data_IF_074305502410
#
_entry.id   IF_074305502410
#
_cell.length_a   1.000
_cell.length_b   1.000
_cell.length_c   1.000
_cell.angle_alpha   90.00
_cell.angle_beta   90.00
_cell.angle_gamma   90.00
#
_symmetry.space_group_name_H-M   'P 1'
#
loop_
_entity.id
_entity.type
_entity.pdbx_description
1 polymer ?
#
# COMPACT_ATOMS: atom_id res chain seq x y z
N UNK A 1 25.87 -6.30 -6.48
CA UNK A 1 24.23 -6.03 -5.77
C UNK A 1 24.56 -5.58 -4.42
N UNK A 2 24.27 -4.33 -4.04
CA UNK A 2 24.21 -3.91 -2.73
C UNK A 2 23.22 -4.20 -2.08
N UNK A 3 23.20 -5.10 -0.84
CA UNK A 3 22.02 -5.22 0.26
C UNK A 3 21.14 -4.01 0.25
N UNK A 4 19.51 -4.76 0.00
CA UNK A 4 18.80 -3.65 0.63
C UNK A 4 18.42 -3.66 1.52
N UNK A 5 18.33 -4.82 2.10
CA UNK A 5 17.47 -5.02 3.13
C UNK A 5 19.01 -4.88 5.01
N UNK A 6 18.73 -4.42 5.92
CA UNK A 6 19.73 -4.37 7.32
C UNK A 6 18.82 -5.71 8.36
N UNK A 7 19.92 -5.62 9.18
CA UNK A 7 19.66 -7.12 10.05
C UNK A 7 18.52 -6.99 10.88
N UNK A 8 17.97 -7.72 11.19
CA UNK A 8 16.34 -8.21 11.46
C UNK A 8 16.52 -7.35 13.31
N UNK A 9 17.47 -7.04 13.59
CA UNK A 9 17.22 -6.49 15.42
C UNK A 9 16.93 -4.91 15.36
N UNK A 10 16.89 -4.42 14.09
CA UNK A 10 16.53 -3.07 13.73
C UNK A 10 14.89 -2.94 14.09
N UNK A 11 14.19 -3.89 14.31
CA UNK A 11 12.81 -3.81 14.42
C UNK A 11 12.09 -4.66 15.48
N UNK A 12 11.75 -3.97 16.56
CA UNK A 12 11.18 -4.48 17.44
C UNK A 12 9.38 -4.54 17.19
N UNK A 13 8.82 -5.63 17.95
CA UNK A 13 7.25 -5.32 18.11
C UNK A 13 7.48 -5.48 19.95
N UNK A 14 6.63 -4.07 19.79
CA UNK A 14 6.69 -3.65 21.35
C UNK A 14 5.54 -4.17 21.97
N UNK A 15 3.87 -4.08 21.14
CA UNK A 15 3.09 -4.49 21.48
C UNK A 15 1.46 -5.18 20.60
N UNK A 16 0.89 -5.23 20.76
CA UNK A 16 -0.54 -5.61 20.22
C UNK A 16 -1.60 -4.35 20.52
N UNK A 17 -1.95 -3.53 19.38
CA UNK A 17 -2.92 -2.77 19.66
C UNK A 17 -4.12 -3.84 18.98
N UNK A 18 -5.34 -4.18 20.61
CA UNK A 18 -6.60 -4.20 19.49
C UNK A 18 -7.62 -3.34 18.64
N UNK A 19 -7.77 -3.78 17.49
CA UNK A 19 -8.97 -3.99 16.71
C UNK A 19 -9.65 -2.83 17.19
N UNK A 20 -10.60 -2.51 18.80
CA UNK A 20 -11.19 -1.21 18.82
C UNK A 20 -10.16 0.23 19.01
N UNK A 21 -9.18 0.12 19.23
CA UNK A 21 -8.12 1.52 18.56
C UNK A 21 -7.79 1.28 17.65
N UNK A 22 -8.20 1.17 16.18
CA UNK A 22 -8.00 1.38 15.06
C UNK A 22 -9.32 1.19 14.21
N UNK A 23 -8.92 1.63 13.16
CA UNK A 23 -10.14 1.83 11.85
C UNK A 23 -9.96 0.23 11.11
N UNK A 24 -9.09 -0.37 11.01
CA UNK A 24 -8.94 -1.61 10.11
C UNK A 24 -9.74 -2.77 11.26
N UNK A 25 -10.48 -2.56 11.48
CA UNK A 25 -11.61 -3.37 12.41
C UNK A 25 -10.80 -5.20 12.48
N UNK A 26 -9.17 -5.12 12.77
CA UNK A 26 -8.10 -6.03 13.04
C UNK A 26 -7.55 -5.94 14.32
N UNK A 27 -6.47 -6.45 15.04
CA UNK A 27 -5.65 -5.75 15.65
C UNK A 27 -3.96 -6.05 15.08
N UNK A 28 -3.58 -5.08 15.61
CA UNK A 28 -2.58 -4.76 14.60
C UNK A 28 -0.98 -4.97 15.62
N UNK A 29 -0.14 -4.74 15.17
CA UNK A 29 1.18 -5.11 15.91
C UNK A 29 1.79 -3.80 16.00
N UNK A 30 1.97 -3.17 17.02
CA UNK A 30 2.86 -1.75 17.02
C UNK A 30 4.46 -2.35 16.89
N UNK A 31 5.07 -2.01 15.90
CA UNK A 31 6.98 -1.85 15.70
C UNK A 31 7.39 -0.28 15.95
N UNK A 32 8.09 -0.75 16.41
CA UNK A 32 9.85 0.62 16.49
C UNK A 32 10.81 0.23 15.60
N UNK A 33 10.84 0.45 14.56
CA UNK A 33 12.03 0.69 13.88
C UNK A 33 13.15 1.52 14.09
N UNK A 34 14.57 1.20 14.40
CA UNK A 34 15.60 1.20 15.02
C UNK A 34 16.87 1.65 13.69
N UNK A 35 17.50 2.18 13.27
CA UNK A 35 18.64 2.21 12.10
C UNK A 35 17.66 1.67 11.30
N UNK A 36 16.34 2.05 10.89
CA UNK A 36 15.88 1.70 9.11
C UNK A 36 16.52 2.67 8.05
N UNK A 37 16.65 2.35 7.03
CA UNK A 37 17.44 2.55 5.58
C UNK A 37 16.74 4.15 5.22
N UNK A 38 15.51 3.99 5.68
CA UNK A 38 14.78 5.32 5.09
C UNK A 38 15.02 5.61 3.44
N UNK A 39 14.38 4.37 2.87
CA UNK A 39 14.69 4.12 1.09
C UNK A 39 13.05 4.18 0.67
N UNK A 40 12.34 3.74 1.66
CA UNK A 40 10.68 4.16 1.68
C UNK A 40 10.11 5.60 1.90
N UNK A 41 10.19 5.95 1.19
CA UNK A 41 9.71 7.88 1.57
C UNK A 41 8.48 8.55 1.20
N UNK A 42 7.74 9.20 1.06
CA UNK A 42 7.29 9.97 0.76
C UNK A 42 7.32 11.34 1.00
N UNK A 43 7.56 11.86 -0.38
CA UNK A 43 7.83 13.54 -0.50
C UNK A 43 6.64 14.66 -1.07
N UNK A 44 6.74 15.54 -0.53
CA UNK A 44 5.50 16.22 -1.04
C UNK A 44 6.93 17.66 -1.73
N UNK A 45 5.53 18.06 -2.43
CA UNK A 45 6.27 19.46 -3.34
C UNK A 45 5.65 20.42 -4.28
N UNK A 46 5.97 21.21 -4.84
CA UNK A 46 5.22 22.33 -5.34
C UNK A 46 5.71 22.11 -7.40
N UNK A 47 5.16 21.90 -8.35
CA UNK A 47 5.49 21.70 -9.46
C UNK A 47 5.35 23.55 -10.21
N UNK A 48 5.84 23.33 -10.76
CA UNK A 48 6.58 24.94 -12.14
C UNK A 48 5.55 25.69 -12.21
N UNK A 49 3.96 24.97 -11.88
CA UNK A 49 2.83 25.60 -12.13
C UNK A 49 2.27 25.96 -11.02
N UNK A 50 2.69 25.62 -9.73
CA UNK A 50 2.19 26.08 -7.88
C UNK A 50 1.38 24.63 -7.44
N UNK A 51 1.05 23.88 -8.27
CA UNK A 51 0.28 22.90 -8.32
C UNK A 51 1.21 22.15 -7.11
N UNK A 52 0.22 21.31 -5.70
CA UNK A 52 1.26 20.92 -4.81
C UNK A 52 1.08 19.10 -5.21
N UNK A 53 2.53 18.44 -5.02
CA UNK A 53 2.19 17.18 -5.29
C UNK A 53 3.12 15.95 -4.47
N UNK A 54 2.82 14.91 -4.17
CA UNK A 54 2.84 14.17 -3.77
C UNK A 54 3.60 12.61 -4.42
N UNK A 55 4.37 11.86 -3.87
CA UNK A 55 5.33 11.18 -4.65
C UNK A 55 5.63 10.28 -3.35
N UNK A 56 5.65 9.13 -3.56
CA UNK A 56 5.63 7.72 -2.92
C UNK A 56 7.23 7.46 -3.95
N UNK A 57 8.45 6.78 -3.09
CA UNK A 57 9.43 6.86 -3.37
C UNK A 57 9.90 5.88 -2.57
N UNK A 58 10.71 4.99 -3.43
CA UNK A 58 11.75 3.57 -3.34
C UNK A 58 13.42 4.02 -3.85
N UNK A 59 14.07 4.01 -2.77
CA UNK A 59 15.66 4.39 -3.36
C UNK A 59 16.06 5.22 -4.16
N UNK A 60 15.00 6.89 -4.39
CA UNK A 60 15.16 7.61 -5.02
C UNK A 60 14.39 7.61 -6.28
N UNK A 61 13.39 6.28 -6.22
CA UNK A 61 12.51 6.06 -7.60
C UNK A 61 11.38 6.22 -7.43
N UNK A 62 10.30 6.63 -8.15
CA UNK A 62 8.88 7.47 -7.96
C UNK A 62 8.17 5.62 -8.15
N UNK A 63 7.18 5.27 -6.82
CA UNK A 63 6.49 4.54 -7.55
C UNK A 63 5.28 4.83 -7.80
N UNK A 64 4.80 5.83 -7.01
CA UNK A 64 2.95 6.31 -7.24
C UNK A 64 3.13 8.29 -7.11
N UNK A 65 2.97 8.53 -7.87
CA UNK A 65 2.73 10.11 -8.08
C UNK A 65 1.54 10.58 -7.77
N UNK A 66 0.70 11.22 -6.69
CA UNK A 66 -0.27 11.86 -7.19
C UNK A 66 -0.34 13.71 -7.49
N UNK A 67 -1.17 14.24 -7.62
CA UNK A 67 -1.34 15.47 -8.21
C UNK A 67 -2.47 16.55 -7.93
N UNK A 68 -2.21 18.02 -7.52
CA UNK A 68 -3.43 18.69 -7.45
C UNK A 68 -3.56 19.15 -6.09
N UNK A 69 -4.62 20.45 -6.03
CA UNK A 69 -5.11 20.99 -4.99
C UNK A 69 -6.10 19.82 -4.04
N UNK A 70 -6.60 19.01 -4.41
CA UNK A 70 -7.41 17.74 -3.61
C UNK A 70 -6.43 16.66 -2.93
N UNK A 71 -5.09 16.76 -2.66
CA UNK A 71 -4.47 16.10 -1.95
C UNK A 71 -4.43 16.10 -0.50
N UNK A 72 -4.92 17.58 0.26
CA UNK A 72 -5.57 17.56 1.35
C UNK A 72 -7.29 17.42 1.73
N UNK A 73 -7.52 17.01 0.43
CA UNK A 73 -9.53 16.63 0.81
C UNK A 73 -9.35 15.26 0.33
N UNK A 74 -9.69 14.63 1.59
CA UNK A 74 -9.82 13.06 1.70
C UNK A 74 -11.20 12.52 1.05
N UNK A 75 -11.92 13.66 0.98
CA UNK A 75 -13.35 12.94 0.45
C UNK A 75 -13.32 12.85 -0.97
N UNK A 76 -12.15 14.05 -1.98
CA UNK A 76 -12.51 14.22 -3.39
C UNK A 76 -11.27 13.31 -3.79
N UNK A 77 -11.47 13.04 -5.21
CA UNK A 77 -10.63 11.78 -5.77
C UNK A 77 -9.07 12.08 -5.95
N UNK A 78 -7.96 11.43 -5.98
CA UNK A 78 -6.80 12.50 -6.26
C UNK A 78 -6.29 11.45 -7.91
N UNK A 79 -5.77 12.54 -8.48
CA UNK A 79 -5.20 12.39 -9.32
C UNK A 79 -3.77 11.20 -9.72
N UNK A 80 -3.86 10.13 -10.13
CA UNK A 80 -2.61 9.16 -9.82
C UNK A 80 -1.84 8.79 -11.32
N UNK A 81 -0.57 8.66 -10.66
CA UNK A 81 -0.07 7.64 -11.94
C UNK A 81 1.24 6.99 -11.51
N UNK A 82 1.22 5.59 -12.29
CA UNK A 82 2.38 5.08 -11.71
C UNK A 82 3.65 5.24 -12.32
N UNK A 83 4.52 5.52 -11.05
CA UNK A 83 5.80 5.90 -11.37
C UNK A 83 6.94 5.15 -12.39
N UNK A 84 8.14 5.20 -12.86
CA UNK A 84 9.09 4.32 -13.72
C UNK A 84 9.83 3.73 -12.77
N UNK A 85 9.68 2.25 -12.63
CA UNK A 85 10.78 1.45 -11.51
C UNK A 85 10.18 0.49 -11.61
N UNK A 86 8.97 -0.48 -12.19
CA UNK A 86 8.54 -1.43 -11.54
C UNK A 86 9.47 -2.79 -12.10
N UNK A 87 10.30 -2.93 -13.27
CA UNK A 87 10.54 -3.61 -14.12
C UNK A 87 11.97 -4.67 -12.82
N UNK A 88 12.33 -4.27 -11.88
CA UNK A 88 13.34 -5.11 -11.17
C UNK A 88 13.09 -5.09 -9.94
N UNK A 89 11.95 -5.31 -9.29
CA UNK A 89 11.53 -6.49 -8.34
C UNK A 89 12.49 -7.68 -7.99
N UNK A 90 13.00 -7.89 -7.12
CA UNK A 90 13.80 -9.16 -6.79
C UNK A 90 12.77 -10.09 -6.46
N UNK A 91 12.76 -11.29 -7.14
CA UNK A 91 11.78 -12.54 -7.22
C UNK A 91 11.62 -12.88 -5.68
N UNK A 92 12.65 -13.07 -4.69
CA UNK A 92 12.72 -13.49 -3.24
C UNK A 92 11.84 -12.53 -2.14
N UNK A 93 11.96 -11.03 -2.80
CA UNK A 93 11.04 -10.67 -1.88
C UNK A 93 9.46 -11.14 -2.11
N UNK A 94 8.99 -10.93 -3.25
CA UNK A 94 7.54 -11.06 -4.09
C UNK A 94 7.35 -12.29 -3.21
N UNK A 95 8.41 -13.37 -2.72
CA UNK A 95 7.48 -14.99 -2.63
C UNK A 95 7.48 -14.78 -0.75
N UNK A 96 8.85 -14.18 0.15
CA UNK A 96 8.55 -13.79 1.00
C UNK A 96 7.00 -12.88 1.51
N UNK A 97 6.99 -11.85 0.65
CA UNK A 97 5.22 -11.60 1.07
C UNK A 97 3.92 -12.37 0.47
N UNK A 98 4.26 -13.18 -0.33
CA UNK A 98 3.50 -13.87 -0.21
C UNK A 98 3.63 -14.97 0.74
N UNK A 99 4.26 -15.96 1.06
CA UNK A 99 4.48 -16.85 2.27
C UNK A 99 3.60 -15.92 3.48
N UNK A 100 3.91 -14.72 3.71
CA UNK A 100 3.52 -13.90 5.14
C UNK A 100 1.76 -14.30 4.76
N UNK A 101 1.02 -14.09 3.84
CA UNK A 101 0.04 -14.35 3.28
C UNK A 101 -0.69 -15.42 3.33
N UNK A 102 0.10 -16.68 3.28
CA UNK A 102 -0.14 -17.92 3.11
C UNK A 102 -1.63 -18.11 4.38
N UNK A 103 -2.49 -18.66 4.26
CA UNK A 103 -3.51 -19.42 4.62
C UNK A 103 -3.34 -20.34 5.88
N UNK A 104 -3.30 -19.78 7.40
CA UNK A 104 -2.65 -20.12 8.73
C UNK A 104 -1.48 -19.46 9.18
N UNK A 105 -0.97 -18.16 8.78
CA UNK A 105 -0.24 -17.54 9.51
C UNK A 105 -1.11 -16.80 9.89
N UNK A 106 -0.34 -16.75 11.60
CA UNK A 106 -1.37 -15.41 11.97
C UNK A 106 -0.61 -14.01 12.01
N UNK A 107 -0.83 -12.83 12.49
CA UNK A 107 -0.29 -11.97 12.50
C UNK A 107 1.25 -11.74 12.94
N UNK A 108 1.68 -12.42 13.87
CA UNK A 108 2.88 -12.51 14.73
C UNK A 108 3.97 -13.48 13.45
N UNK A 109 3.45 -14.35 13.30
CA UNK A 109 3.50 -15.29 11.95
C UNK A 109 4.30 -14.69 10.88
N UNK A 110 3.51 -13.88 9.89
CA UNK A 110 3.41 -13.16 8.92
C UNK A 110 4.40 -11.67 8.93
N UNK A 111 4.30 -11.17 10.33
CA UNK A 111 5.41 -10.23 11.10
C UNK A 111 6.85 -10.60 10.60
N UNK A 112 7.22 -11.43 10.93
CA UNK A 112 8.65 -12.09 11.16
C UNK A 112 8.70 -12.77 9.63
N UNK A 113 8.45 -12.91 8.89
CA UNK A 113 8.48 -13.07 7.41
C UNK A 113 8.46 -11.94 6.55
N UNK A 114 8.06 -10.94 6.96
CA UNK A 114 8.17 -9.43 6.24
C UNK A 114 8.89 -8.71 7.55
N UNK A 115 9.28 -8.98 8.30
CA UNK A 115 9.92 -7.96 8.92
C UNK A 115 11.44 -7.58 8.52
N UNK A 116 12.24 -7.92 7.54
CA UNK A 116 13.05 -8.06 6.91
C UNK A 116 13.00 -6.70 5.63
N UNK A 117 11.48 -6.61 5.00
CA UNK A 117 11.33 -5.45 4.19
C UNK A 117 11.35 -4.25 5.03
N UNK A 118 10.70 -4.26 6.22
CA UNK A 118 10.36 -3.34 6.63
C UNK A 118 11.67 -2.46 7.45
N UNK A 119 13.03 -2.93 7.15
CA UNK A 119 14.12 -2.13 7.41
C UNK A 119 14.47 -0.95 6.25
N UNK A 120 13.52 -0.49 5.10
CA UNK A 120 13.66 0.09 3.90
C UNK A 120 12.95 1.41 4.68
N UNK A 121 12.07 1.06 5.83
CA UNK A 121 11.41 2.05 5.99
C UNK A 121 12.29 3.22 6.96
N UNK A 122 12.24 4.39 7.48
CA UNK A 122 12.78 5.63 8.34
C UNK A 122 12.49 5.05 10.11
N UNK A 123 13.16 5.50 10.32
CA UNK A 123 13.29 5.56 12.09
C UNK A 123 12.09 5.94 12.39
N UNK A 124 10.95 4.62 13.65
CA UNK A 124 9.79 5.86 14.07
C UNK A 124 9.11 4.66 14.53
N UNK A 125 7.99 5.10 14.51
CA UNK A 125 6.94 3.78 15.19
C UNK A 125 5.86 3.67 14.26
N UNK A 126 5.40 2.04 13.80
CA UNK A 126 4.60 1.69 12.52
C UNK A 126 3.20 0.68 13.71
N UNK A 127 2.32 1.10 12.64
CA UNK A 127 1.14 -0.19 12.90
C UNK A 127 1.01 -1.28 11.50
N UNK A 128 1.07 -2.51 11.66
CA UNK A 128 1.02 -3.76 11.00
C UNK A 128 -0.12 -4.31 11.46
N UNK A 129 -0.95 -4.85 10.46
CA UNK A 129 -2.39 -5.86 10.82
C UNK A 129 -2.62 -6.09 9.20
N UNK A 130 -3.00 -7.64 9.29
CA UNK A 130 -4.01 -7.92 8.46
C UNK A 130 -5.32 -7.30 7.89
N UNK A 131 -5.01 -6.54 6.72
CA UNK A 131 -6.45 -5.44 6.36
C UNK A 131 -6.85 -6.35 5.28
N UNK A 132 -8.53 -6.69 5.16
CA UNK A 132 -8.87 -7.36 3.65
C UNK A 132 -9.15 -6.08 2.80
N UNK A 133 -8.34 -6.48 1.49
CA UNK A 133 -8.59 -5.40 0.60
C UNK A 133 -9.12 -5.71 -0.64
N UNK A 134 -9.84 -4.93 -1.05
CA UNK A 134 -11.07 -5.07 -2.19
C UNK A 134 -10.03 -4.19 -3.62
N UNK A 135 -9.82 -5.71 -4.36
CA UNK A 135 -9.04 -5.30 -5.33
C UNK A 135 -9.69 -4.51 -6.83
N UNK A 136 -10.13 -3.30 -6.66
CA UNK A 136 -10.57 -2.13 -7.16
C UNK A 136 -10.10 -0.93 -7.53
N UNK A 137 -10.29 -0.50 -8.42
CA UNK A 137 -10.09 0.88 -8.85
C UNK A 137 -10.97 2.02 -8.78
N UNK A 138 -11.87 1.39 -7.92
CA UNK A 138 -12.99 2.91 -7.89
C UNK A 138 -14.11 3.18 -9.45
N UNK A 139 -13.82 2.35 -10.47
CA UNK A 139 -14.49 2.39 -11.92
C UNK A 139 -14.97 1.57 -12.35
N UNK A 140 -14.94 0.33 -11.14
CA UNK A 140 -15.83 -1.19 -11.79
C UNK A 140 -14.78 -2.45 -11.94
N UNK A 141 -13.66 -1.52 -12.47
CA UNK A 141 -12.18 -2.21 -13.63
C UNK A 141 -11.45 -2.51 -12.33
N UNK A 142 -10.16 -4.32 -12.68
CA UNK A 142 -9.60 -4.32 -11.73
C UNK A 142 -8.40 -4.00 -11.55
N UNK A 143 -7.53 -3.61 -10.24
CA UNK A 143 -6.57 -2.58 -9.77
C UNK A 143 -5.98 -2.55 -10.69
N UNK A 144 -5.11 -3.48 -11.80
CA UNK A 144 -3.73 -3.54 -12.64
C UNK A 144 -4.43 -2.56 -13.29
N UNK A 145 -5.31 -1.97 -13.99
CA UNK A 145 -5.06 -0.98 -14.87
C UNK A 145 -4.69 0.41 -14.91
N UNK A 146 -3.82 0.66 -13.91
CA UNK A 146 -3.78 1.72 -14.02
C UNK A 146 -2.47 2.68 -15.05
N UNK A 147 -2.66 3.60 -15.95
CA UNK A 147 -2.23 4.40 -16.50
C UNK A 147 -0.73 4.90 -15.99
N UNK A 148 -0.30 5.37 -16.67
CA UNK A 148 1.13 6.16 -16.74
C UNK A 148 0.85 7.65 -17.10
N UNK A 149 -0.25 8.25 -17.77
CA UNK A 149 -0.82 8.90 -17.99
C UNK A 149 -1.48 9.42 -16.26
N UNK A 150 -1.52 11.10 -15.91
CA UNK A 150 -2.45 10.83 -14.65
C UNK A 150 -4.01 11.08 -14.52
N UNK A 151 -4.82 10.01 -14.22
CA UNK A 151 -6.00 10.17 -14.21
C UNK A 151 -6.64 10.08 -12.46
N UNK A 152 -7.77 10.85 -12.50
CA UNK A 152 -8.60 10.69 -11.51
C UNK A 152 -9.17 9.11 -10.93
N UNK A 153 -9.61 8.79 -9.82
CA UNK A 153 -9.68 7.32 -9.63
C UNK A 153 -10.58 7.22 -8.15
N UNK A 154 -12.21 7.01 -8.43
CA UNK A 154 -13.03 6.97 -7.74
C UNK A 154 -12.21 6.52 -6.29
N UNK A 155 -11.45 5.47 -6.04
CA UNK A 155 -11.63 4.60 -5.05
C UNK A 155 -10.57 5.56 -4.23
N UNK A 156 -9.91 6.62 -4.77
CA UNK A 156 -9.20 7.52 -4.22
C UNK A 156 -9.62 8.83 -3.26
N UNK A 157 -10.66 8.72 -3.11
CA UNK A 157 -11.91 9.49 -2.24
C UNK A 157 -12.55 8.88 -0.76
N UNK A 158 -12.43 8.90 0.03
CA UNK A 158 -13.43 8.65 1.10
C UNK A 158 -14.52 8.71 0.55
N UNK A 159 -15.83 7.73 1.09
CA UNK A 159 -16.95 7.68 0.60
C UNK A 159 -17.93 8.77 1.67
N UNK A 160 -18.48 10.26 0.88
CA UNK A 160 -18.86 11.06 1.55
C UNK A 160 -20.82 11.16 1.68
N UNK A 161 -21.84 10.59 2.34
CA UNK A 161 -22.89 10.64 2.14
C UNK A 161 -23.17 11.18 3.61
N UNK A 162 -24.22 12.85 3.27
CA UNK A 162 -25.15 13.33 4.34
C UNK A 162 -24.57 13.86 5.50
N UNK A 163 -23.62 14.35 4.83
CA UNK A 163 -22.39 14.84 5.95
C UNK A 163 -21.31 13.79 6.80
N UNK A 164 -21.27 12.71 6.73
CA UNK A 164 -20.76 11.83 7.55
C UNK A 164 -19.87 11.11 6.39
N UNK A 165 -18.41 11.16 6.70
CA UNK A 165 -17.42 10.47 5.69
C UNK A 165 -17.08 9.03 6.23
N UNK A 166 -16.98 8.10 5.38
CA UNK A 166 -16.56 6.83 6.32
C UNK A 166 -15.34 6.92 5.29
N UNK A 167 -14.08 6.70 6.21
CA UNK A 167 -12.52 6.77 5.94
C UNK A 167 -12.80 5.14 5.42
N UNK A 168 -12.62 5.34 4.03
CA UNK A 168 -12.37 4.19 2.91
C UNK A 168 -10.50 4.25 3.32
N UNK A 169 -10.41 3.44 4.30
CA UNK A 169 -8.62 3.03 4.20
C UNK A 169 -8.34 2.72 2.87
N UNK A 170 -7.80 3.68 2.22
CA UNK A 170 -7.70 3.66 0.81
C UNK A 170 -7.01 2.33 0.26
N UNK A 171 -7.99 1.22 -0.08
CA UNK A 171 -7.62 0.00 -0.59
C UNK A 171 -6.71 -0.14 -1.69
N UNK A 172 -5.69 0.70 -2.13
CA UNK A 172 -5.48 0.68 -3.38
C UNK A 172 -4.20 -0.27 -2.69
N UNK A 173 -4.26 -1.39 -3.88
CA UNK A 173 -2.97 -2.10 -3.61
C UNK A 173 -2.35 -1.62 -5.50
N UNK A 174 -1.20 -0.93 -5.49
CA UNK A 174 -0.66 -1.01 -6.29
C UNK A 174 -0.15 -2.48 -6.87
N UNK A 175 -0.15 -2.96 -8.12
CA UNK A 175 0.39 -4.95 -8.01
C UNK A 175 1.62 -3.56 -8.48
N UNK A 176 2.09 -5.01 -7.06
CA UNK A 176 4.07 -4.86 -7.08
C UNK A 176 4.67 -5.57 -8.43
N UNK A 177 4.11 -6.12 -9.01
CA UNK A 177 4.18 -7.29 -10.18
C UNK A 177 3.70 -6.03 -11.19
N UNK A 178 4.48 -6.95 -12.38
CA UNK A 178 4.32 -6.29 -13.74
C UNK A 178 3.27 -6.98 -15.08
N UNK A 179 3.14 -6.52 -15.91
CA UNK A 179 0.99 -6.90 -16.55
C UNK A 179 1.46 -8.14 -17.45
N UNK A 180 2.27 -8.56 -17.28
CA UNK A 180 2.29 -10.22 -17.67
C UNK A 180 2.28 -11.05 -16.81
N UNK A 181 2.30 -10.87 -15.32
CA UNK A 181 2.07 -11.88 -14.26
C UNK A 181 0.98 -11.41 -13.81
N UNK A 182 0.15 -10.90 -14.81
CA UNK A 182 -1.11 -10.96 -14.72
C UNK A 182 -2.38 -12.62 -14.39
N UNK A 183 -2.60 -12.96 -13.51
CA UNK A 183 -3.22 -14.32 -13.56
C UNK A 183 -5.14 -13.80 -13.58
N UNK A 184 -5.57 -13.77 -14.85
CA UNK A 184 -6.65 -13.26 -15.16
C UNK A 184 -7.88 -14.47 -14.54
N UNK A 185 -7.85 -15.64 -14.78
CA UNK A 185 -8.91 -16.03 -13.48
C UNK A 185 -8.59 -16.25 -12.40
N UNK A 186 -6.87 -15.70 -11.63
CA UNK A 186 -7.26 -15.32 -10.46
C UNK A 186 -8.32 -13.88 -10.02
N UNK A 187 -7.86 -13.36 -11.23
CA UNK A 187 -8.74 -11.90 -10.97
C UNK A 187 -10.35 -12.10 -11.09
N UNK A 188 -10.97 -13.09 -12.30
CA UNK A 188 -12.40 -13.02 -12.19
C UNK A 188 -12.88 -13.56 -11.19
N UNK A 189 -12.31 -15.04 -10.38
CA UNK A 189 -12.72 -15.31 -9.35
C UNK A 189 -12.87 -14.46 -8.21
N UNK A 190 -11.82 -13.44 -7.70
CA UNK A 190 -12.20 -12.25 -6.58
C UNK A 190 -13.10 -11.36 -7.15
N UNK A 191 -13.28 -10.93 -8.23
CA UNK A 191 -14.34 -9.95 -9.07
C UNK A 191 -15.82 -10.72 -8.93
N UNK A 192 -15.87 -12.28 -8.95
CA UNK A 192 -17.44 -13.02 -8.48
C UNK A 192 -17.64 -12.84 -7.49
N UNK A 193 -16.99 -12.77 -6.40
CA UNK A 193 -16.75 -12.88 -4.84
C UNK A 193 -17.15 -11.57 -4.47
N UNK A 194 -16.96 -10.50 -5.25
CA UNK A 194 -17.03 -9.49 -4.68
C UNK A 194 -18.90 -8.98 -5.39
N UNK A 195 -18.89 -8.92 -6.55
CA UNK A 195 -20.56 -9.04 -7.12
C UNK A 195 -21.57 -10.14 -6.44
N UNK A 196 -21.14 -11.04 -5.14
CA UNK A 196 -21.69 -11.69 -4.90
C UNK A 196 -21.94 -11.11 -2.80
N UNK A 197 -21.19 -9.85 -2.78
CA UNK A 197 -21.33 -9.31 -1.25
C UNK A 197 -20.53 -10.14 -0.51
N UNK A 198 -19.54 -11.01 -0.94
CA UNK A 198 -19.09 -11.75 0.37
C UNK A 198 -17.43 -11.40 0.19
N UNK A 199 -17.19 -10.71 1.20
CA UNK A 199 -16.36 -10.22 1.76
C UNK A 199 -16.30 -10.48 3.24
#
# INVERSE_FOLDING_TARGET
MKKIFKAPNSIVCEEIIPSIFNSWDKDALLLRVNNGSGKLITKFGVDNSGEPFNVLMLDNKPLINSFGYELYCPTCAKVLSIGLGRGNATTSLIDKVKDSQEVGNDLSTAFEKVKPLLSILENGYYLVSYIEMILTNGEGEFFWNLSTKQRTYNASADFFYKYHSSTGIPKFLLPSQRIDCLNIERVMNIGSKLKMGRS
#
